data_IF_460573133279
#
_entry.id   IF_460573133279
#
_cell.length_a   1.000
_cell.length_b   1.000
_cell.length_c   1.000
_cell.angle_alpha   90.00
_cell.angle_beta   90.00
_cell.angle_gamma   90.00
#
_symmetry.space_group_name_H-M   'P 1'
#
loop_
_entity.id
_entity.type
_entity.pdbx_description
1 polymer ?
#
# COMPACT_ATOMS: atom_id res chain seq x y z
N UNK A 1 -25.61 -17.73 44.71
CA UNK A 1 -24.85 -18.04 44.07
C UNK A 1 -25.30 -17.60 42.86
N UNK A 2 -24.28 -17.27 42.17
CA UNK A 2 -24.52 -16.14 41.00
C UNK A 2 -24.21 -17.09 39.61
N UNK A 3 -25.06 -17.70 38.57
CA UNK A 3 -25.08 -18.17 37.89
C UNK A 3 -23.95 -17.08 36.53
N UNK A 4 -22.64 -16.97 36.09
CA UNK A 4 -22.28 -16.79 34.90
C UNK A 4 -22.33 -17.53 34.20
N UNK A 5 -23.07 -16.55 33.43
CA UNK A 5 -23.65 -16.66 31.91
C UNK A 5 -22.47 -16.51 30.86
N UNK A 6 -21.56 -18.00 30.58
CA UNK A 6 -20.98 -18.02 29.11
C UNK A 6 -21.25 -17.60 27.85
N UNK A 7 -21.21 -16.35 27.83
CA UNK A 7 -21.18 -15.75 25.93
C UNK A 7 -20.44 -17.08 25.44
N UNK A 8 -21.18 -18.00 24.89
CA UNK A 8 -20.55 -18.59 23.58
C UNK A 8 -20.55 -17.57 22.20
N UNK A 9 -19.41 -17.14 21.44
CA UNK A 9 -19.09 -16.67 20.88
C UNK A 9 -19.51 -17.79 19.08
N UNK A 10 -20.28 -17.58 18.65
CA UNK A 10 -20.55 -18.30 17.49
C UNK A 10 -19.58 -17.64 16.56
N UNK A 11 -18.78 -18.72 15.84
CA UNK A 11 -18.52 -18.55 14.78
C UNK A 11 -19.17 -18.46 13.55
N UNK A 12 -19.18 -17.19 12.53
CA UNK A 12 -19.60 -17.33 11.17
C UNK A 12 -19.48 -18.66 11.01
N UNK A 13 -20.45 -19.18 10.19
CA UNK A 13 -19.90 -20.81 8.87
C UNK A 13 -20.05 -19.92 7.72
N UNK A 14 -18.84 -20.11 7.11
CA UNK A 14 -18.68 -19.15 5.40
C UNK A 14 -19.11 -20.43 4.90
N UNK A 15 -20.00 -20.24 3.93
CA UNK A 15 -21.12 -20.57 3.22
C UNK A 15 -19.97 -20.62 1.94
N UNK A 16 -19.60 -22.13 1.41
CA UNK A 16 -18.52 -22.63 0.53
C UNK A 16 -19.98 -22.13 -0.51
N UNK A 17 -19.78 -21.51 -1.73
CA UNK A 17 -20.55 -21.30 -2.80
C UNK A 17 -20.11 -21.92 -3.51
N UNK A 18 -20.78 -23.11 -4.05
CA UNK A 18 -20.47 -23.95 -5.35
C UNK A 18 -21.00 -23.56 -6.38
N UNK A 19 -19.82 -22.63 -7.55
CA UNK A 19 -20.38 -21.54 -8.36
C UNK A 19 -20.31 -23.00 -9.43
N UNK A 20 -21.55 -22.69 -10.50
CA UNK A 20 -21.92 -23.87 -11.41
C UNK A 20 -21.18 -23.05 -12.63
N UNK A 21 -21.13 -21.75 -12.32
CA UNK A 21 -20.66 -21.19 -13.64
C UNK A 21 -19.50 -20.09 -13.64
N UNK A 22 -18.26 -20.10 -13.96
CA UNK A 22 -16.68 -19.31 -13.74
C UNK A 22 -17.56 -17.78 -14.64
N UNK A 23 -17.07 -17.08 -13.26
CA UNK A 23 -17.35 -15.35 -13.79
C UNK A 23 -15.79 -15.22 -13.73
N UNK A 24 -15.85 -14.29 -14.78
CA UNK A 24 -13.98 -13.67 -14.55
C UNK A 24 -13.51 -12.48 -13.82
N UNK A 25 -13.03 -12.53 -12.98
CA UNK A 25 -12.56 -11.03 -11.46
C UNK A 25 -13.24 -11.46 -10.26
N UNK A 26 -14.05 -12.94 -10.29
CA UNK A 26 -14.50 -13.41 -8.87
C UNK A 26 -13.13 -13.49 -8.15
N UNK A 27 -13.49 -13.26 -6.60
CA UNK A 27 -12.26 -13.75 -5.84
C UNK A 27 -12.87 -14.02 -4.85
N UNK A 28 -12.17 -15.52 -4.23
CA UNK A 28 -12.97 -16.79 -3.32
C UNK A 28 -11.45 -17.02 -2.55
N UNK A 29 -11.76 -16.44 -1.01
CA UNK A 29 -11.26 -16.86 -0.24
C UNK A 29 -11.22 -18.18 0.07
N UNK A 30 -10.36 -18.83 -0.50
CA UNK A 30 -9.91 -20.55 0.36
C UNK A 30 -9.68 -20.95 1.85
N UNK A 31 -8.94 -19.55 2.16
CA UNK A 31 -8.35 -19.90 3.05
C UNK A 31 -7.97 -18.32 3.73
N UNK A 32 -7.70 -18.13 5.24
CA UNK A 32 -7.63 -16.21 5.05
C UNK A 32 -6.34 -16.01 4.70
N UNK A 33 -5.16 -16.99 4.13
CA UNK A 33 -3.71 -16.28 3.65
C UNK A 33 -3.89 -16.91 2.13
N UNK A 34 -4.68 -17.06 1.55
CA UNK A 34 -5.52 -18.02 0.41
C UNK A 34 -6.27 -17.13 -0.59
N UNK A 35 -6.04 -16.27 -1.15
CA UNK A 35 -7.31 -16.17 -2.06
C UNK A 35 -7.27 -15.80 -3.40
N UNK A 36 -8.29 -16.43 -4.24
CA UNK A 36 -7.73 -16.83 -5.62
C UNK A 36 -8.70 -15.82 -6.33
N UNK A 37 -8.48 -15.51 -8.04
CA UNK A 37 -8.88 -14.68 -8.39
C UNK A 37 -9.75 -15.62 -9.52
N UNK A 38 -10.30 -15.89 -10.06
CA UNK A 38 -11.35 -16.60 -11.29
C UNK A 38 -11.27 -15.88 -12.96
N UNK A 39 -10.32 -16.18 -13.24
CA UNK A 39 -10.08 -15.66 -14.76
C UNK A 39 -10.78 -16.59 -15.71
N UNK A 40 -10.90 -17.72 -15.73
CA UNK A 40 -11.93 -18.63 -16.30
C UNK A 40 -11.30 -19.54 -17.94
N UNK A 41 -11.93 -20.49 -18.91
CA UNK A 41 -11.46 -20.86 -19.51
C UNK A 41 -9.95 -20.89 -20.39
N UNK A 42 -8.36 -20.99 -19.25
CA UNK A 42 -7.34 -21.21 -19.34
C UNK A 42 -6.85 -21.85 -18.70
N UNK A 43 -5.74 -22.46 -18.78
CA UNK A 43 -5.35 -23.57 -17.94
C UNK A 43 -3.19 -23.32 -18.36
N UNK A 44 -2.76 -23.52 -17.10
CA UNK A 44 -1.55 -23.67 -16.40
C UNK A 44 -1.06 -24.90 -16.53
N UNK A 45 -0.39 -25.63 -17.58
CA UNK A 45 0.00 -26.68 -17.49
C UNK A 45 1.09 -26.95 -16.63
N UNK A 46 0.66 -28.48 -16.00
CA UNK A 46 0.98 -29.08 -14.41
C UNK A 46 0.84 -30.53 -13.85
N UNK A 47 0.00 -30.33 -12.94
CA UNK A 47 -0.19 -31.82 -12.54
C UNK A 47 -1.67 -31.95 -12.35
N UNK A 48 -1.85 -33.23 -12.65
CA UNK A 48 -3.50 -33.54 -12.71
C UNK A 48 -3.91 -33.94 -11.68
N UNK A 49 -4.82 -34.02 -11.22
CA UNK A 49 -5.51 -34.57 -9.96
C UNK A 49 -6.93 -34.98 -10.63
N UNK A 50 -7.88 -36.41 -10.19
CA UNK A 50 -9.22 -36.66 -10.80
C UNK A 50 -9.75 -36.66 -9.22
N UNK A 51 -10.96 -36.89 -9.18
CA UNK A 51 -11.94 -36.58 -8.05
C UNK A 51 -12.08 -35.82 -7.78
N UNK A 52 -11.73 -34.09 -8.18
CA UNK A 52 -12.27 -33.32 -6.80
C UNK A 52 -13.57 -32.93 -7.48
N UNK A 53 -14.22 -32.57 -6.60
CA UNK A 53 -16.03 -31.99 -6.48
C UNK A 53 -16.18 -30.65 -6.64
N UNK A 54 -14.97 -29.60 -6.50
CA UNK A 54 -15.40 -28.33 -6.88
C UNK A 54 -13.97 -27.12 -7.41
N UNK A 55 -14.27 -26.18 -7.70
CA UNK A 55 -13.35 -25.39 -7.55
C UNK A 55 -12.43 -25.49 -6.60
N UNK A 56 -12.84 -25.02 -5.15
CA UNK A 56 -12.56 -24.63 -4.38
C UNK A 56 -11.66 -25.87 -3.21
N UNK A 57 -11.78 -26.96 -3.61
CA UNK A 57 -11.04 -27.70 -3.43
C UNK A 57 -9.88 -28.09 -4.37
N UNK A 58 -9.75 -28.13 -5.84
CA UNK A 58 -8.86 -27.78 -6.80
C UNK A 58 -7.92 -26.79 -6.18
N UNK A 59 -8.21 -25.44 -5.59
CA UNK A 59 -7.60 -24.24 -5.36
C UNK A 59 -6.78 -24.57 -4.05
N UNK A 60 -7.19 -25.60 -3.40
CA UNK A 60 -6.62 -25.69 -1.53
C UNK A 60 -5.35 -27.17 -2.36
N UNK A 61 -5.86 -27.59 -3.46
CA UNK A 61 -4.55 -28.58 -3.55
C UNK A 61 -3.38 -27.88 -4.55
N UNK A 62 -3.58 -26.53 -4.54
CA UNK A 62 -2.35 -25.44 -5.36
C UNK A 62 -1.77 -24.76 -4.57
N UNK A 63 -2.62 -24.57 -3.21
CA UNK A 63 -1.78 -23.89 -2.48
C UNK A 63 -1.43 -24.66 -1.26
N UNK A 64 -1.47 -25.93 -1.12
CA UNK A 64 -0.83 -27.22 -0.36
C UNK A 64 0.36 -27.65 -1.33
N UNK A 65 0.65 -27.48 -2.63
CA UNK A 65 1.50 -27.81 -3.33
C UNK A 65 2.34 -26.38 -3.61
N UNK A 66 2.06 -25.67 -3.01
CA UNK A 66 2.95 -24.36 -3.48
C UNK A 66 2.87 -23.54 -5.05
N UNK A 67 2.04 -24.35 -5.93
CA UNK A 67 1.60 -23.25 -7.09
C UNK A 67 0.92 -21.88 -6.62
N UNK A 68 1.04 -20.98 -7.85
CA UNK A 68 0.23 -20.02 -7.87
C UNK A 68 -1.29 -20.36 -8.82
N UNK A 69 -1.39 -21.08 -9.32
CA UNK A 69 -2.18 -21.33 -10.04
C UNK A 69 -3.07 -22.82 -9.90
N UNK A 70 -4.55 -22.74 -10.38
CA UNK A 70 -5.29 -24.09 -10.45
C UNK A 70 -6.38 -24.03 -11.34
N UNK A 71 -6.68 -25.36 -12.28
CA UNK A 71 -7.60 -25.23 -12.84
C UNK A 71 -8.87 -26.09 -12.59
N UNK A 72 -9.79 -26.03 -12.41
CA UNK A 72 -10.75 -27.06 -12.45
C UNK A 72 -11.79 -27.30 -13.53
N UNK A 73 -11.90 -28.67 -14.12
CA UNK A 73 -12.81 -29.12 -15.19
C UNK A 73 -14.24 -29.31 -14.78
N UNK A 74 -15.36 -28.81 -14.24
CA UNK A 74 -16.28 -29.63 -13.56
C UNK A 74 -17.00 -30.44 -14.52
N UNK A 75 -16.83 -30.32 -15.89
CA UNK A 75 -17.54 -32.28 -16.45
C UNK A 75 -16.60 -33.41 -16.09
N UNK A 76 -15.37 -32.91 -15.81
CA UNK A 76 -14.45 -34.80 -15.66
C UNK A 76 -14.07 -34.72 -14.66
N UNK A 77 -14.17 -33.89 -14.07
CA UNK A 77 -14.17 -33.29 -12.24
C UNK A 77 -12.40 -33.88 -11.84
N UNK A 78 -11.94 -32.67 -12.73
CA UNK A 78 -10.45 -32.70 -12.85
C UNK A 78 -9.94 -31.55 -12.48
N UNK A 79 -8.76 -31.40 -11.64
CA UNK A 79 -8.10 -30.55 -11.30
C UNK A 79 -6.80 -30.97 -11.73
N UNK A 80 -6.10 -29.34 -12.22
CA UNK A 80 -4.71 -29.12 -12.68
C UNK A 80 -4.19 -28.24 -12.08
N UNK A 81 -3.13 -28.58 -11.24
CA UNK A 81 -2.43 -27.66 -10.62
C UNK A 81 -1.24 -27.15 -11.23
N UNK A 82 -1.06 -26.10 -11.71
CA UNK A 82 -0.18 -25.46 -12.65
C UNK A 82 1.00 -24.91 -11.72
N UNK A 83 2.34 -25.52 -13.02
CA UNK A 83 3.45 -25.38 -12.19
C UNK A 83 4.01 -23.92 -12.36
N UNK A 84 5.20 -23.26 -11.40
CA UNK A 84 4.92 -22.25 -11.48
C UNK A 84 6.37 -21.78 -13.13
N UNK A 85 5.98 -20.53 -13.92
CA UNK A 85 6.30 -20.68 -15.17
C UNK A 85 6.08 -21.81 -16.26
N UNK A 86 4.77 -22.37 -15.46
CA UNK A 86 4.18 -23.30 -16.94
C UNK A 86 3.55 -22.39 -17.81
N UNK A 87 3.19 -23.07 -19.07
CA UNK A 87 2.73 -22.52 -19.85
C UNK A 87 1.39 -22.34 -20.06
N UNK A 88 0.89 -21.03 -20.10
CA UNK A 88 -0.46 -21.06 -20.47
C UNK A 88 -1.18 -21.40 -21.71
N UNK A 89 -2.59 -21.72 -21.76
CA UNK A 89 -3.01 -22.20 -23.01
C UNK A 89 -4.65 -21.90 -22.60
N UNK A 90 -5.37 -21.56 -23.63
CA UNK A 90 -6.87 -21.61 -23.45
C UNK A 90 -7.47 -23.37 -23.01
N UNK A 91 -8.24 -23.30 -22.70
CA UNK A 91 -9.21 -23.86 -22.03
C UNK A 91 -10.91 -24.03 -22.00
N UNK A 92 -11.43 -23.84 -22.83
CA UNK A 92 -12.87 -23.49 -22.79
C UNK A 92 -13.72 -24.77 -21.44
N UNK A 93 -14.33 -24.06 -20.68
CA UNK A 93 -14.97 -24.70 -19.74
C UNK A 93 -14.75 -25.62 -18.31
N UNK A 94 -13.56 -24.23 -18.39
CA UNK A 94 -12.53 -24.48 -16.65
C UNK A 94 -12.66 -23.31 -15.89
N UNK A 95 -12.55 -23.43 -14.79
CA UNK A 95 -12.46 -22.86 -13.57
C UNK A 95 -11.02 -22.64 -13.68
N UNK A 96 -10.20 -21.66 -14.22
CA UNK A 96 -8.82 -21.19 -14.09
C UNK A 96 -9.20 -19.71 -12.73
N UNK A 97 -7.84 -20.39 -12.19
CA UNK A 97 -8.20 -19.62 -10.06
C UNK A 97 -6.54 -19.42 -10.12
N UNK A 98 -6.25 -18.08 -9.81
CA UNK A 98 -5.01 -17.90 -9.71
C UNK A 98 -4.32 -17.18 -8.45
N UNK A 99 -3.90 -17.24 -7.48
CA UNK A 99 -3.60 -16.79 -6.34
C UNK A 99 -3.32 -15.70 -6.46
N UNK A 100 -4.27 -14.99 -6.16
CA UNK A 100 -4.30 -12.93 -5.50
C UNK A 100 -3.00 -13.24 -4.74
N UNK A 101 -1.85 -12.06 -4.72
CA UNK A 101 -1.61 -11.50 -4.13
C UNK A 101 -2.20 -11.06 -2.93
N UNK A 102 -2.57 -11.06 -1.65
CA UNK A 102 -3.24 -10.79 -0.68
C UNK A 102 -2.42 -9.36 -0.90
N UNK A 103 -2.47 -8.17 -1.33
CA UNK A 103 -2.11 -6.85 -1.60
C UNK A 103 -2.77 -6.68 -0.09
N UNK A 104 -2.16 -6.51 1.05
CA UNK A 104 -2.50 -5.66 1.76
C UNK A 104 -2.73 -4.44 1.15
N UNK A 105 -3.88 -4.16 1.21
CA UNK A 105 -4.67 -3.01 0.69
C UNK A 105 -4.16 -2.55 2.18
N UNK A 106 -3.11 -1.91 2.34
CA UNK A 106 -2.66 -1.01 3.45
C UNK A 106 -3.76 -0.01 3.01
N UNK A 107 -4.95 0.17 4.05
CA UNK A 107 -5.68 1.32 4.13
C UNK A 107 -4.66 2.42 4.10
N UNK A 108 -3.81 2.79 4.14
CA UNK A 108 -2.80 3.88 4.15
C UNK A 108 -1.64 3.73 2.86
N UNK A 109 -2.78 3.22 1.84
CA UNK A 109 -1.34 2.84 0.49
C UNK A 109 -1.61 4.10 0.01
N UNK A 110 -0.68 5.33 0.79
CA UNK A 110 -0.40 6.77 0.20
C UNK A 110 -0.57 6.81 -1.55
N UNK A 111 -1.52 6.86 -2.19
CA UNK A 111 -1.78 7.10 -3.64
C UNK A 111 0.05 8.01 -3.68
N UNK A 112 0.26 7.50 -4.64
CA UNK A 112 2.15 8.01 -4.81
C UNK A 112 1.52 9.00 -5.86
N UNK A 113 0.48 9.75 -6.24
CA UNK A 113 -0.02 10.73 -6.99
C UNK A 113 -0.66 11.75 -5.98
N UNK A 114 -1.19 11.76 -4.89
CA UNK A 114 -1.40 12.71 -3.41
C UNK A 114 -0.22 13.53 -3.37
N UNK A 115 0.25 14.83 -4.42
CA UNK A 115 0.91 15.79 -3.95
C UNK A 115 0.43 16.69 -2.77
N UNK A 116 1.50 16.55 -1.76
CA UNK A 116 1.07 17.07 -0.77
C UNK A 116 0.82 18.31 -1.06
N UNK A 117 -0.52 19.04 -0.65
CA UNK A 117 -1.42 20.31 -0.67
C UNK A 117 -0.39 21.17 -0.43
N UNK A 118 0.61 20.55 1.00
CA UNK A 118 1.21 21.87 1.59
C UNK A 118 2.80 21.68 1.15
N UNK A 119 3.35 21.00 0.66
CA UNK A 119 4.97 20.22 0.00
C UNK A 119 5.17 21.96 -0.60
N UNK A 120 5.58 22.55 -0.75
CA UNK A 120 6.32 23.61 -1.15
C UNK A 120 7.66 22.93 -1.92
N UNK A 121 7.69 23.27 -2.87
CA UNK A 121 8.91 22.97 -4.42
C UNK A 121 9.61 23.17 -3.28
N UNK A 122 10.81 22.22 -3.56
CA UNK A 122 12.33 22.97 -3.17
C UNK A 122 12.69 24.09 -3.81
N UNK A 123 12.41 24.64 -4.88
CA UNK A 123 12.72 25.64 -5.81
C UNK A 123 11.79 27.22 -4.93
N UNK A 124 11.10 26.76 -4.60
CA UNK A 124 10.09 27.43 -3.81
C UNK A 124 10.32 28.25 -1.96
N UNK A 125 11.49 26.74 -1.69
CA UNK A 125 11.29 27.34 -0.04
C UNK A 125 12.30 27.65 0.10
N UNK A 126 13.34 27.68 -1.25
CA UNK A 126 14.77 27.99 -1.50
C UNK A 126 14.68 29.74 -1.74
N UNK A 127 13.58 30.12 -2.71
CA UNK A 127 13.52 31.92 -2.47
C UNK A 127 13.16 32.01 -1.52
N UNK A 128 11.99 31.70 -1.27
CA UNK A 128 11.43 32.00 0.62
C UNK A 128 12.55 32.11 1.05
N UNK A 129 13.55 31.30 1.26
CA UNK A 129 14.88 31.57 2.29
C UNK A 129 15.66 32.48 2.31
N UNK A 130 16.03 33.18 0.72
CA UNK A 130 16.94 33.88 0.48
C UNK A 130 16.16 35.02 0.34
N UNK A 131 15.15 35.35 0.45
CA UNK A 131 14.14 36.91 0.11
C UNK A 131 14.26 37.10 1.94
N UNK A 132 14.04 36.24 2.90
CA UNK A 132 14.06 36.15 4.43
C UNK A 132 15.88 36.56 5.03
N UNK A 133 16.87 35.99 4.27
CA UNK A 133 17.84 35.80 4.24
C UNK A 133 18.71 37.60 3.93
N UNK A 134 18.12 37.64 3.06
CA UNK A 134 18.16 39.39 2.25
C UNK A 134 17.75 40.83 3.17
N UNK A 135 16.25 40.15 3.78
CA UNK A 135 15.75 41.03 4.73
C UNK A 135 16.36 41.04 5.99
N UNK A 136 16.77 40.18 6.47
CA UNK A 136 17.73 39.71 7.81
C UNK A 136 18.81 41.08 8.23
N UNK A 137 19.75 40.50 6.63
CA UNK A 137 20.97 41.29 6.25
C UNK A 137 20.88 42.25 6.37
N UNK A 138 19.74 43.19 5.88
CA UNK A 138 19.40 44.65 5.74
C UNK A 138 18.92 45.27 7.15
N UNK A 139 18.40 44.63 7.69
CA UNK A 139 17.62 44.71 9.60
C UNK A 139 19.04 44.80 9.86
N UNK A 140 19.95 43.78 10.22
CA UNK A 140 21.32 43.80 10.94
C UNK A 140 22.23 44.57 10.54
N UNK A 141 22.27 45.15 9.06
CA UNK A 141 23.22 46.58 9.00
C UNK A 141 22.15 47.52 9.50
N UNK A 142 20.99 48.13 9.05
CA UNK A 142 20.12 49.19 9.78
C UNK A 142 20.30 49.18 11.32
N UNK A 143 20.51 47.79 12.03
CA UNK A 143 20.53 47.55 13.52
C UNK A 143 21.68 48.57 13.92
N UNK A 144 22.73 47.97 13.21
CA UNK A 144 24.40 47.87 13.62
C UNK A 144 24.73 49.15 13.54
N UNK A 145 23.99 50.31 11.62
CA UNK A 145 23.94 51.68 12.14
C UNK A 145 23.68 52.60 12.78
N UNK A 146 22.35 51.62 13.26
CA UNK A 146 21.45 52.68 14.82
C UNK A 146 22.64 52.90 15.89
N UNK A 147 22.85 51.50 16.39
CA UNK A 147 23.90 51.39 17.40
C UNK A 147 25.24 52.16 17.11
N UNK A 148 25.38 52.63 16.18
CA UNK A 148 26.94 52.91 16.13
C UNK A 148 26.58 54.48 16.29
N UNK A 149 25.47 55.04 15.51
CA UNK A 149 24.87 56.35 15.79
C UNK A 149 24.50 56.72 17.31
N UNK A 150 24.14 55.91 17.97
CA UNK A 150 23.53 55.98 19.03
C UNK A 150 24.64 55.84 20.29
N UNK A 151 26.14 55.32 19.82
CA UNK A 151 26.94 55.22 21.01
C UNK A 151 28.01 56.11 20.30
N UNK A 152 27.74 56.85 19.18
CA UNK A 152 28.51 58.25 19.01
C UNK A 152 28.24 59.52 19.64
N UNK A 153 26.81 59.73 19.76
CA UNK A 153 26.15 60.36 20.46
C UNK A 153 26.42 60.60 21.90
N UNK A 154 26.76 59.31 22.59
CA UNK A 154 27.30 58.96 24.04
C UNK A 154 28.62 59.72 24.34
N UNK A 155 29.23 59.98 23.17
CA UNK A 155 30.72 60.42 23.51
C UNK A 155 30.72 61.53 23.92
N UNK A 156 30.85 62.29 25.39
CA UNK A 156 30.98 63.53 25.38
C UNK A 156 32.20 64.08 24.69
N UNK A 157 31.99 65.09 24.05
CA UNK A 157 32.93 66.29 23.61
C UNK A 157 33.25 67.17 24.43
N UNK A 158 34.57 66.36 25.13
CA UNK A 158 35.41 67.01 26.60
C UNK A 158 35.95 68.18 25.72
N UNK A 159 35.87 69.51 25.54
CA UNK A 159 36.77 70.59 25.16
C UNK A 159 37.42 70.76 26.24
N UNK A 160 39.02 70.46 25.99
CA UNK A 160 39.87 70.54 26.95
C UNK A 160 40.09 72.32 27.07
N UNK A 161 39.45 73.13 28.02
CA UNK A 161 39.81 74.56 27.98
C UNK A 161 41.46 74.81 28.29
N UNK A 162 42.14 75.11 27.67
CA UNK A 162 43.93 75.68 28.13
C UNK A 162 43.20 77.36 29.32
N UNK A 163 43.82 76.80 30.41
CA UNK A 163 44.46 77.76 31.05
C UNK A 163 45.15 77.20 32.14
N UNK A 164 46.98 77.92 32.65
CA UNK A 164 47.36 78.92 32.18
C UNK A 164 48.39 78.86 33.44
#
# INVERSE_FOLDING_TARGET
MKPSAACLLAAPLSASQVQETCIPGTRETINPDYIVEYQCDWLRIGKSHTGINSPAECAALARDAGPTSSTYHPPTKKCVVGREGGTEKANADTHYMVKTQVDEEDPFKEDEDEEDPFAMTCDEEKEACLERETALKAELASSKDQLAASQAEKRPHYHIQQHG
#
